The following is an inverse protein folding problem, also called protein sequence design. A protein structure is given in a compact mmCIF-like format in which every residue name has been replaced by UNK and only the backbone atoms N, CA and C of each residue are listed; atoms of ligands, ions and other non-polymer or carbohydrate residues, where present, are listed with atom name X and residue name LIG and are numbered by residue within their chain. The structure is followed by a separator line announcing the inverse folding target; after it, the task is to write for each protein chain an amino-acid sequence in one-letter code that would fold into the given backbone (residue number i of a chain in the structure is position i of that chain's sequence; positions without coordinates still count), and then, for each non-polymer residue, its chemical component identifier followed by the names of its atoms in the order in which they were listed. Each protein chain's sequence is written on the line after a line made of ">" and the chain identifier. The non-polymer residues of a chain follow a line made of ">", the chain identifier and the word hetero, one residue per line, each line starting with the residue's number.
data_IF_867945405195
#
_entry.id   IF_867945405195
#
_cell.length_a   1.000
_cell.length_b   1.000
_cell.length_c   1.000
_cell.angle_alpha   90.00
_cell.angle_beta   90.00
_cell.angle_gamma   90.00
#
_symmetry.space_group_name_H-M   'P 1'
#
loop_
_entity.id
_entity.type
_entity.pdbx_description
1 polymer ?
#
# COMPACT_ATOMS: atom_id res chain seq x y z
N UNK A 1 28.98 -10.99 37.74
CA UNK A 1 29.05 -9.43 37.27
C UNK A 1 29.08 -9.87 35.53
N UNK A 2 30.08 -10.53 35.34
CA UNK A 2 29.84 -10.90 33.62
C UNK A 2 29.02 -10.58 33.39
N UNK A 3 27.90 -11.98 33.71
CA UNK A 3 26.71 -12.32 33.16
C UNK A 3 25.75 -11.17 33.26
N UNK A 4 25.78 -9.74 33.92
CA UNK A 4 24.94 -8.51 33.99
C UNK A 4 25.37 -7.88 33.11
N UNK A 5 26.58 -8.18 32.77
CA UNK A 5 27.13 -7.18 31.51
C UNK A 5 26.72 -7.56 30.08
N UNK A 6 27.29 -8.83 29.89
CA UNK A 6 26.51 -9.78 28.58
C UNK A 6 25.05 -9.24 28.57
N UNK A 7 23.97 -9.50 29.50
CA UNK A 7 22.57 -8.95 29.51
C UNK A 7 22.44 -7.90 28.72
N UNK A 8 23.00 -6.90 29.56
CA UNK A 8 22.94 -5.16 29.36
C UNK A 8 23.02 -4.69 27.45
N UNK A 9 24.17 -6.02 27.16
CA UNK A 9 24.50 -5.78 25.74
C UNK A 9 23.67 -6.51 24.55
N UNK A 10 23.12 -7.72 25.02
CA UNK A 10 22.28 -8.55 24.33
C UNK A 10 20.89 -7.11 24.54
N UNK A 11 20.31 -6.54 25.42
CA UNK A 11 19.09 -5.74 25.34
C UNK A 11 19.59 -4.38 24.12
N UNK A 12 20.97 -4.03 23.75
CA UNK A 12 21.27 -2.87 23.87
C UNK A 12 20.97 -3.07 21.77
N UNK A 13 21.48 -4.26 21.70
CA UNK A 13 21.51 -4.71 19.93
C UNK A 13 20.00 -5.09 19.90
N UNK A 14 19.35 -5.76 20.96
CA UNK A 14 17.72 -5.70 20.31
C UNK A 14 16.68 -4.61 20.37
N UNK A 15 17.45 -3.69 20.92
CA UNK A 15 16.49 -2.03 20.93
C UNK A 15 16.88 -1.67 19.51
N UNK A 16 18.00 -1.66 18.81
CA UNK A 16 18.64 -1.14 17.93
C UNK A 16 18.08 -1.66 16.33
N UNK A 17 17.99 -2.74 16.72
CA UNK A 17 17.31 -3.74 15.20
C UNK A 17 16.10 -4.05 15.70
N UNK A 18 15.15 -2.98 16.47
CA UNK A 18 13.54 -2.89 16.61
C UNK A 18 13.90 -1.46 16.21
N UNK A 19 14.38 -0.77 16.09
CA UNK A 19 14.59 0.61 15.40
C UNK A 19 14.34 0.81 14.05
N UNK A 20 15.22 -0.01 13.61
CA UNK A 20 15.35 0.05 12.09
C UNK A 20 14.40 -0.45 11.32
N UNK A 21 13.22 -1.25 12.01
CA UNK A 21 12.43 -1.70 11.29
C UNK A 21 10.92 -0.80 10.89
N UNK A 22 10.91 0.08 12.18
CA UNK A 22 9.98 1.33 11.87
C UNK A 22 9.36 1.87 10.61
N UNK A 23 9.13 2.03 10.18
CA UNK A 23 8.90 2.48 8.55
C UNK A 23 7.59 2.67 8.51
N UNK A 24 6.93 3.95 8.65
CA UNK A 24 5.08 3.72 8.78
C UNK A 24 4.77 4.96 7.69
N UNK A 25 3.94 4.55 6.91
CA UNK A 25 3.62 5.92 5.93
C UNK A 25 2.26 6.71 6.28
N UNK A 26 2.85 7.93 6.38
CA UNK A 26 2.26 8.87 6.60
C UNK A 26 0.74 9.35 5.80
N UNK A 27 0.63 8.78 4.93
CA UNK A 27 -0.67 9.51 3.88
C UNK A 27 -0.23 8.02 2.93
N UNK A 28 -1.88 7.54 2.22
CA UNK A 28 -1.78 6.72 1.34
C UNK A 28 -3.07 7.40 0.24
N UNK A 29 -2.39 7.45 -0.84
CA UNK A 29 -4.02 7.73 -1.95
C UNK A 29 -3.98 6.44 -3.07
N UNK A 30 -5.03 6.55 -3.61
CA UNK A 30 -5.13 5.67 -4.91
C UNK A 30 -5.51 6.66 -5.76
N UNK A 31 -5.01 6.57 -7.02
CA UNK A 31 -4.56 7.04 -8.54
C UNK A 31 -4.51 6.47 -9.59
N UNK A 32 -5.20 6.91 -10.36
CA UNK A 32 -5.19 6.09 -11.61
C UNK A 32 -6.45 6.08 -12.48
N UNK A 33 -6.42 5.75 -14.02
CA UNK A 33 -7.53 5.65 -14.78
C UNK A 33 -8.41 5.09 -14.50
N UNK A 34 -8.71 4.08 -13.66
CA UNK A 34 -9.48 3.64 -12.75
C UNK A 34 -10.37 4.43 -11.97
N UNK A 35 -9.97 5.85 -11.22
CA UNK A 35 -10.44 6.26 -10.06
C UNK A 35 -11.76 7.38 -11.00
N UNK A 36 -12.17 8.21 -9.84
CA UNK A 36 -13.22 9.01 -10.59
C UNK A 36 -12.31 10.04 -10.74
N UNK A 37 -11.35 10.18 -10.72
CA UNK A 37 -11.00 11.77 -11.15
C UNK A 37 -9.43 11.33 -11.83
N UNK A 38 -9.43 9.79 -12.19
CA UNK A 38 -8.00 9.68 -12.99
C UNK A 38 -6.68 10.06 -12.02
N UNK A 39 -5.77 10.69 -12.60
CA UNK A 39 -4.53 11.33 -12.52
C UNK A 39 -4.31 12.57 -11.88
N UNK A 40 -5.37 12.97 -11.58
CA UNK A 40 -5.47 14.26 -10.58
C UNK A 40 -5.25 14.36 -9.20
N UNK A 41 -3.95 14.61 -9.29
CA UNK A 41 -3.25 14.88 -7.70
C UNK A 41 -4.08 15.05 -6.47
N UNK A 42 -4.45 16.24 -6.94
CA UNK A 42 -5.19 17.38 -6.54
C UNK A 42 -6.53 16.73 -5.97
N UNK A 43 -7.34 15.75 -6.75
CA UNK A 43 -8.52 14.65 -6.58
C UNK A 43 -8.20 13.38 -6.44
N UNK A 44 -7.07 13.03 -5.79
CA UNK A 44 -7.21 11.77 -5.49
C UNK A 44 -7.67 11.30 -4.64
N UNK A 45 -7.98 9.95 -4.32
CA UNK A 45 -8.79 9.34 -3.20
C UNK A 45 -8.00 9.16 -2.43
N UNK A 46 -7.64 9.63 -0.52
CA UNK A 46 -7.23 9.56 0.14
C UNK A 46 -7.79 8.37 1.06
N UNK A 47 -6.93 7.35 1.03
CA UNK A 47 -7.36 6.35 2.02
C UNK A 47 -7.24 6.76 3.38
N UNK A 48 -7.59 5.50 4.17
CA UNK A 48 -8.06 5.90 5.75
C UNK A 48 -7.08 4.70 6.71
N UNK A 49 -6.33 5.32 7.26
CA UNK A 49 -5.61 5.18 8.46
C UNK A 49 -6.18 4.50 9.27
N UNK A 50 -6.61 2.57 9.32
CA UNK A 50 -6.95 1.94 10.12
C UNK A 50 -6.13 1.21 11.37
N UNK A 51 -4.84 1.80 11.55
CA UNK A 51 -4.05 1.43 12.79
C UNK A 51 -3.33 0.11 12.18
N UNK A 52 -1.89 0.18 12.43
CA UNK A 52 -1.15 -0.89 12.08
C UNK A 52 -0.91 -1.08 10.69
N UNK A 53 -0.74 0.57 10.12
CA UNK A 53 -0.05 0.58 8.99
C UNK A 53 -1.21 -0.43 7.78
N UNK A 54 -2.64 -0.22 8.14
CA UNK A 54 -3.84 -0.81 7.20
C UNK A 54 -4.62 0.19 6.74
N UNK A 55 -4.60 0.40 5.47
CA UNK A 55 -5.31 1.22 5.03
C UNK A 55 -6.79 1.32 4.20
N UNK A 56 -7.61 1.79 3.99
CA UNK A 56 -8.71 1.72 3.70
C UNK A 56 -9.83 2.46 3.14
N UNK A 57 -10.27 1.94 1.37
CA UNK A 57 -10.85 3.59 1.25
C UNK A 57 -12.26 2.73 0.45
N UNK A 58 -13.58 3.35 0.72
CA UNK A 58 -14.43 2.91 -0.81
C UNK A 58 -14.54 3.96 -2.00
N UNK A 59 -14.43 3.29 -2.90
CA UNK A 59 -14.56 4.11 -4.05
C UNK A 59 -14.78 3.02 -5.53
N UNK A 60 -15.31 4.19 -6.20
CA UNK A 60 -15.90 3.56 -7.55
C UNK A 60 -14.71 3.09 -8.15
N UNK A 61 -14.34 2.09 -8.76
CA UNK A 61 -13.88 2.03 -9.71
C UNK A 61 -13.98 1.39 -10.88
N UNK A 62 -13.70 1.81 -12.29
CA UNK A 62 -13.76 1.76 -13.89
C UNK A 62 -12.93 0.35 -13.73
N UNK A 63 -13.76 -0.52 -14.95
CA UNK A 63 -13.27 -1.80 -15.16
C UNK A 63 -12.19 -1.56 -16.11
N UNK A 64 -11.25 -2.50 -16.32
CA UNK A 64 -10.05 -2.83 -17.07
C UNK A 64 -9.35 -2.05 -17.33
N UNK A 65 -9.32 -0.50 -16.31
CA UNK A 65 -8.56 0.62 -16.13
C UNK A 65 -7.26 0.68 -14.86
N UNK A 66 -5.98 1.17 -14.93
CA UNK A 66 -5.53 1.07 -14.06
C UNK A 66 -5.32 1.84 -12.66
N UNK A 67 -5.39 1.50 -11.40
CA UNK A 67 -4.60 1.96 -10.36
C UNK A 67 -3.40 1.64 -9.30
N UNK A 68 -2.87 2.69 -8.97
CA UNK A 68 -1.66 2.32 -7.99
C UNK A 68 -1.41 3.41 -6.68
N UNK A 69 -0.76 3.24 -6.02
CA UNK A 69 -0.88 4.05 -4.60
C UNK A 69 0.03 4.63 -4.31
N UNK A 70 0.03 5.96 -3.88
CA UNK A 70 0.81 6.91 -3.95
C UNK A 70 1.29 7.41 -2.32
N UNK A 71 2.61 7.20 -2.13
CA UNK A 71 2.58 7.60 -0.15
C UNK A 71 2.34 9.38 0.07
N UNK A 72 1.89 10.19 -0.95
CA UNK A 72 2.13 11.37 -1.32
C UNK A 72 0.91 12.27 -2.26
N UNK A 73 0.67 13.41 -2.39
CA UNK A 73 0.42 14.07 -3.49
C UNK A 73 1.31 14.55 -4.24
N UNK A 74 2.11 13.30 -4.39
CA UNK A 74 3.32 14.37 -5.54
C UNK A 74 4.16 12.50 -6.55
N UNK A 75 4.19 12.29 -7.63
CA UNK A 75 4.51 11.18 -8.69
C UNK A 75 5.61 10.87 -8.01
N UNK A 76 6.52 11.83 -8.00
CA UNK A 76 7.96 11.52 -6.63
C UNK A 76 8.02 10.79 -5.45
N UNK A 77 7.20 10.53 -4.94
CA UNK A 77 6.66 10.07 -4.05
C UNK A 77 7.04 8.65 -3.74
N UNK A 78 6.99 7.77 -3.14
CA UNK A 78 7.72 6.38 -2.51
C UNK A 78 5.90 6.31 -3.10
N UNK A 79 5.91 4.74 -4.19
CA UNK A 79 4.70 4.24 -4.40
C UNK A 79 4.79 2.43 -3.71
N UNK A 80 3.18 2.33 -4.10
CA UNK A 80 2.80 0.79 -4.10
C UNK A 80 2.16 0.22 -5.64
N UNK A 81 2.75 -0.62 -6.10
CA UNK A 81 2.31 -1.02 -7.41
C UNK A 81 2.34 -2.17 -7.67
N UNK A 82 2.07 -2.80 -9.06
CA UNK A 82 1.31 -3.89 -9.13
C UNK A 82 2.88 -5.30 -9.56
N UNK A 83 4.01 -4.72 -9.55
CA UNK A 83 5.23 -5.45 -9.36
C UNK A 83 5.57 -5.50 -11.39
N UNK A 84 6.33 -6.69 -11.85
CA UNK A 84 6.43 -6.76 -12.91
C UNK A 84 5.31 -6.84 -14.10
N UNK A 85 4.06 -6.95 -13.91
CA UNK A 85 3.21 -6.97 -15.38
C UNK A 85 2.38 -6.39 -13.97
N UNK A 86 1.05 -5.45 -14.87
CA UNK A 86 -0.54 -5.12 -14.34
C UNK A 86 -1.18 -6.46 -13.98
N UNK A 87 -1.36 -6.10 -12.85
CA UNK A 87 -2.57 -7.24 -12.78
C UNK A 87 -3.88 -6.89 -12.25
N UNK A 88 -4.48 -8.05 -12.82
CA UNK A 88 -6.42 -7.87 -12.25
C UNK A 88 -6.37 -8.39 -11.23
N UNK A 89 -7.17 -7.99 -10.01
CA UNK A 89 -7.43 -8.07 -8.80
C UNK A 89 -9.11 -9.31 -9.37
N UNK A 90 -8.60 -9.96 -8.54
CA UNK A 90 -9.95 -10.86 -7.93
C UNK A 90 -10.77 -10.20 -6.66
N UNK A 91 -12.34 -10.05 -6.81
CA UNK A 91 -13.17 -9.74 -5.74
C UNK A 91 -12.86 -10.54 -4.83
N UNK A 92 -12.33 -9.78 -3.42
CA UNK A 92 -11.80 -10.63 -2.15
C UNK A 92 -10.91 -11.27 -2.07
N UNK A 93 -10.17 -11.21 -2.96
CA UNK A 93 -8.50 -12.14 -2.81
C UNK A 93 -7.65 -11.05 -2.77
N UNK A 94 -6.21 -11.22 -1.68
CA UNK A 94 -5.52 -10.71 -1.69
C UNK A 94 -4.40 -10.75 -2.44
N UNK A 95 -3.60 -9.79 -3.40
CA UNK A 95 -2.64 -9.67 -4.25
C UNK A 95 -1.20 -8.63 -3.76
N UNK A 96 -0.45 -9.01 -4.18
CA UNK A 96 0.76 -8.77 -3.67
C UNK A 96 1.17 -7.01 -3.97
N UNK A 97 1.57 -6.05 -3.14
CA UNK A 97 2.05 -4.78 -3.13
C UNK A 97 3.35 -4.88 -3.51
N UNK A 98 4.01 -4.04 -4.76
CA UNK A 98 5.33 -4.05 -4.49
C UNK A 98 5.62 -2.42 -4.24
N UNK A 99 6.71 -2.25 -3.20
CA UNK A 99 6.78 -1.13 -3.58
C UNK A 99 7.96 -0.40 -4.42
N UNK A 100 7.96 0.87 -4.54
CA UNK A 100 9.11 1.42 -5.45
C UNK A 100 10.36 1.70 -5.37
N UNK A 101 11.03 1.30 -4.09
CA UNK A 101 12.00 0.90 -3.51
C UNK A 101 12.56 -0.82 -4.38
N UNK A 102 11.73 -1.81 -4.44
CA UNK A 102 12.20 -2.90 -4.61
C UNK A 102 11.71 -3.60 -5.94
N UNK A 103 10.92 -2.81 -6.99
CA UNK A 103 10.81 -2.85 -8.04
C UNK A 103 10.08 -1.48 -8.60
N UNK A 104 11.30 -1.03 -9.51
CA UNK A 104 10.83 -0.27 -10.41
C UNK A 104 10.05 0.07 -11.57
N UNK A 105 9.30 -1.35 -11.87
CA UNK A 105 8.23 -0.90 -12.65
C UNK A 105 6.95 -0.36 -12.64
N UNK A 106 6.46 0.57 -13.05
CA UNK A 106 5.06 1.13 -13.20
C UNK A 106 4.13 0.63 -13.69
N UNK A 107 3.38 -0.51 -13.22
CA UNK A 107 2.20 -1.21 -13.45
C UNK A 107 1.31 -1.49 -12.71
N UNK A 108 0.13 -1.47 -13.27
CA UNK A 108 -0.90 -1.30 -12.45
C UNK A 108 -1.72 -2.36 -12.12
N UNK A 109 -2.34 -1.91 -10.84
CA UNK A 109 -3.60 -3.07 -10.31
C UNK A 109 -5.10 -2.60 -11.68
N UNK A 110 -6.01 -3.69 -11.66
CA UNK A 110 -6.77 -3.76 -12.61
C UNK A 110 -8.27 -4.02 -11.73
N UNK A 111 -9.50 -3.94 -12.15
CA UNK A 111 -10.39 -4.61 -11.31
C UNK A 111 -11.27 -4.52 -12.94
N UNK A 112 -11.99 -6.17 -13.38
CA UNK A 112 -12.53 -6.61 -14.30
C UNK A 112 -14.20 -6.25 -14.25
N UNK A 113 -14.88 -5.93 -13.42
CA UNK A 113 -16.22 -5.01 -13.49
C UNK A 113 -16.24 -3.96 -12.60
N UNK A 114 -16.78 -2.90 -13.25
CA UNK A 114 -17.07 -1.49 -12.31
C UNK A 114 -17.85 -1.47 -11.61
N UNK A 115 -17.37 -0.88 -10.42
CA UNK A 115 -18.37 -1.01 -9.34
C UNK A 115 -17.62 -0.26 -8.30
N UNK A 116 -18.74 -0.12 -7.20
CA UNK A 116 -18.10 0.56 -5.87
C UNK A 116 -17.01 -0.58 -4.92
N UNK A 117 -15.84 -0.31 -4.61
CA UNK A 117 -14.84 -1.48 -4.24
C UNK A 117 -14.42 -0.83 -2.88
N UNK A 118 -14.66 -1.55 -2.02
CA UNK A 118 -13.65 -1.64 -0.28
C UNK A 118 -12.03 -1.88 -0.93
N UNK A 119 -11.39 -1.27 -0.95
CA UNK A 119 -9.92 -1.53 -0.95
C UNK A 119 -9.14 -1.29 -0.27
N UNK A 120 -8.57 -2.15 0.15
CA UNK A 120 -7.25 -2.20 2.09
C UNK A 120 -6.22 -2.94 1.30
N UNK A 121 -5.31 -1.83 1.74
CA UNK A 121 -3.97 -2.15 1.30
C UNK A 121 -3.53 -2.33 3.32
N UNK A 122 -2.57 -3.36 3.22
CA UNK A 122 -1.60 -3.54 4.25
C UNK A 122 -0.15 -3.52 3.72
N UNK A 123 0.20 -2.57 4.63
CA UNK A 123 1.49 -2.02 3.70
C UNK A 123 2.54 -2.71 4.69
N UNK A 124 2.55 -3.62 5.57
CA UNK A 124 3.64 -4.50 6.72
C UNK A 124 3.11 -6.16 5.83
N UNK A 125 1.83 -6.21 5.83
CA UNK A 125 2.31 -7.50 4.95
C UNK A 125 2.45 -7.36 3.18
N UNK A 126 2.77 -6.44 2.93
CA UNK A 126 2.28 -5.94 1.49
C UNK A 126 1.25 -6.36 0.70
N UNK A 127 -0.23 -6.22 1.12
CA UNK A 127 -0.90 -7.17 0.19
C UNK A 127 -2.25 -6.10 -0.33
N UNK A 128 -2.66 -5.84 -1.20
CA UNK A 128 -4.18 -4.97 -1.35
C UNK A 128 -5.06 -6.42 -1.73
N UNK A 129 -6.51 -5.79 -1.01
CA UNK A 129 -7.71 -6.79 -1.55
C UNK A 129 -8.67 -5.97 -1.81
N UNK A 130 -9.39 -5.90 -2.80
CA UNK A 130 -10.25 -5.43 -3.40
C UNK A 130 -11.57 -6.16 -3.07
N UNK A 131 -12.80 -5.52 -2.55
CA UNK A 131 -13.78 -6.21 -2.32
C UNK A 131 -15.19 -5.74 -2.98
N UNK A 132 -16.38 -5.80 -4.10
CA UNK A 132 -17.29 -5.14 -3.96
C UNK A 132 -18.21 -4.78 -2.62
N UNK A 133 -18.40 -3.49 -3.00
CA UNK A 133 -19.43 -3.44 -1.28
C UNK A 133 -20.88 -3.62 -1.86
N UNK A 134 -21.50 -3.81 -0.91
CA UNK A 134 -22.76 -4.11 -1.16
C UNK A 134 -23.68 -2.65 -1.37
#
# INVERSE_FOLDING_TARGET
>A
MKTIITRFLMCCILFAVSFVTSFAADKLILIGDAAPDGWALNNSVAMLNQGNDVWKVTVQLKADEGFKFLTDTDFGSFQYRAGDSDVMLSDGVAATLYDSGENANDNKFKVSEAANYDVVCDLINKTVTVTKSA
#
